data_IF_212919042990
#
_entry.id   IF_212919042990
#
_cell.length_a   1.000
_cell.length_b   1.000
_cell.length_c   1.000
_cell.angle_alpha   90.00
_cell.angle_beta   90.00
_cell.angle_gamma   90.00
#
_symmetry.space_group_name_H-M   'P 1'
#
loop_
_entity.id
_entity.type
_entity.pdbx_description
1 polymer ?
#
# COMPACT_ATOMS: atom_id res chain seq x y z
N UNK A 1 0.13 -2.77 52.38
CA UNK A 1 -0.28 -3.19 51.01
C UNK A 1 -0.28 -1.77 50.20
N UNK A 2 0.03 -0.36 50.48
CA UNK A 2 0.23 0.88 49.92
C UNK A 2 1.00 1.30 49.37
N UNK A 3 2.13 1.12 49.59
CA UNK A 3 3.35 1.62 49.12
C UNK A 3 3.59 1.14 47.80
N UNK A 4 3.67 -0.42 47.58
CA UNK A 4 3.75 -0.80 46.51
C UNK A 4 3.16 -0.55 45.36
N UNK A 5 1.77 -0.27 45.38
CA UNK A 5 0.96 0.48 44.52
C UNK A 5 1.49 1.80 44.13
N UNK A 6 1.80 2.69 44.96
CA UNK A 6 2.85 4.08 44.68
C UNK A 6 3.69 3.86 43.54
N UNK A 7 4.80 2.76 44.29
CA UNK A 7 5.50 2.62 43.46
C UNK A 7 5.18 2.40 41.92
N UNK A 8 4.52 1.92 41.97
CA UNK A 8 3.86 1.14 40.38
C UNK A 8 3.16 2.28 39.45
N UNK A 9 2.66 2.90 40.11
CA UNK A 9 2.44 4.56 39.68
C UNK A 9 2.74 5.30 39.28
N UNK A 10 3.95 5.34 40.28
CA UNK A 10 4.91 6.68 40.01
C UNK A 10 5.91 6.36 38.68
N UNK A 11 6.05 4.69 38.57
CA UNK A 11 7.31 3.93 37.25
C UNK A 11 6.38 4.26 35.83
N UNK A 12 5.24 4.04 36.15
CA UNK A 12 4.33 4.11 35.15
C UNK A 12 4.09 5.58 34.57
N UNK A 13 3.61 6.53 35.20
CA UNK A 13 3.71 7.88 35.40
C UNK A 13 5.00 8.58 34.12
N UNK A 14 6.25 8.34 35.16
CA UNK A 14 7.39 8.25 34.93
C UNK A 14 7.60 7.34 33.28
N UNK A 15 7.34 6.61 32.86
CA UNK A 15 7.07 5.40 31.02
C UNK A 15 6.34 6.61 30.85
N UNK A 16 5.73 7.23 30.88
CA UNK A 16 4.48 7.86 29.67
C UNK A 16 4.63 9.20 30.07
N UNK A 17 5.54 9.83 30.57
CA UNK A 17 6.28 10.83 31.04
C UNK A 17 7.45 10.84 29.83
N UNK A 18 8.31 9.78 30.03
CA UNK A 18 9.53 9.72 29.13
C UNK A 18 8.95 9.49 27.66
N UNK A 19 8.16 8.77 27.27
CA UNK A 19 7.27 8.03 26.19
C UNK A 19 7.02 9.95 25.50
N UNK A 20 6.13 10.98 26.52
CA UNK A 20 5.47 11.56 25.66
C UNK A 20 6.30 12.69 25.67
N UNK A 21 7.55 13.06 26.78
CA UNK A 21 8.92 13.51 26.03
C UNK A 21 10.09 13.30 24.81
N UNK A 22 9.57 11.73 24.15
CA UNK A 22 10.09 11.13 23.60
C UNK A 22 9.68 11.39 22.18
N UNK A 23 8.11 11.63 22.32
CA UNK A 23 7.43 11.92 21.34
C UNK A 23 7.52 13.01 20.86
N UNK A 24 7.50 14.28 21.66
CA UNK A 24 7.89 15.91 21.26
C UNK A 24 9.27 15.74 20.88
N UNK A 25 10.06 15.41 21.39
CA UNK A 25 11.57 15.11 20.23
C UNK A 25 12.08 14.96 19.13
N UNK A 26 11.17 13.64 19.03
CA UNK A 26 10.49 13.08 17.67
C UNK A 26 9.63 14.41 16.88
N UNK A 27 9.08 15.10 17.60
CA UNK A 27 8.14 15.91 16.66
C UNK A 27 8.75 17.07 15.97
N UNK A 28 9.42 17.61 17.07
CA UNK A 28 10.66 18.72 17.27
C UNK A 28 12.02 18.88 16.63
N UNK A 29 12.54 17.78 16.65
CA UNK A 29 13.98 17.09 16.23
C UNK A 29 13.96 16.50 14.92
N UNK A 30 13.57 17.30 13.47
CA UNK A 30 13.84 16.99 11.92
C UNK A 30 15.30 15.81 11.88
N UNK A 31 16.03 15.96 12.77
CA UNK A 31 17.09 14.81 12.48
C UNK A 31 17.03 13.32 13.08
N UNK A 32 16.12 12.66 13.92
CA UNK A 32 15.29 11.86 14.28
C UNK A 32 15.44 11.25 12.31
N UNK A 33 16.15 10.32 12.01
CA UNK A 33 15.99 9.99 10.68
C UNK A 33 14.80 9.41 10.50
N UNK A 34 13.52 10.04 9.52
CA UNK A 34 12.40 9.44 9.36
C UNK A 34 12.57 8.31 9.34
N UNK A 35 13.98 6.90 8.37
CA UNK A 35 13.87 5.91 8.70
C UNK A 35 14.11 5.02 9.83
N UNK A 36 14.48 5.78 10.83
CA UNK A 36 14.04 5.41 12.38
C UNK A 36 12.87 5.08 12.85
N UNK A 37 12.06 6.50 12.53
CA UNK A 37 10.16 6.46 12.87
C UNK A 37 9.47 5.49 12.12
N UNK A 38 9.91 5.41 10.69
CA UNK A 38 9.09 4.21 9.76
C UNK A 38 9.84 2.24 10.28
N UNK A 39 10.91 2.05 10.91
CA UNK A 39 11.00 1.34 11.11
C UNK A 39 10.56 0.91 12.14
N UNK A 40 10.11 2.06 13.17
CA UNK A 40 9.78 1.44 14.43
C UNK A 40 8.09 1.46 14.57
N UNK A 41 7.26 2.11 13.12
CA UNK A 41 6.47 1.69 12.65
C UNK A 41 5.66 0.71 12.31
N UNK A 42 6.75 0.21 11.22
CA UNK A 42 6.42 -0.96 10.67
C UNK A 42 6.19 -2.41 11.65
N UNK A 43 7.76 -1.95 12.92
CA UNK A 43 7.76 -3.50 13.99
C UNK A 43 6.15 -3.27 14.86
N UNK A 44 5.83 -2.19 15.32
CA UNK A 44 4.65 -1.59 15.89
C UNK A 44 3.08 -2.51 14.90
N UNK A 45 2.65 -1.75 13.95
CA UNK A 45 1.95 -2.75 12.97
C UNK A 45 2.09 -4.21 12.72
N UNK A 46 3.31 -4.67 13.02
CA UNK A 46 3.39 -5.75 12.92
C UNK A 46 3.01 -6.61 14.56
N UNK A 47 3.74 -6.10 15.28
CA UNK A 47 3.23 -6.45 16.58
C UNK A 47 1.59 -6.59 17.20
N UNK A 48 1.28 -5.81 16.25
CA UNK A 48 -0.23 -5.57 16.77
C UNK A 48 -1.19 -6.48 16.19
N UNK A 49 -0.35 -7.07 14.71
CA UNK A 49 -1.15 -7.67 14.06
C UNK A 49 -0.63 -9.35 13.95
N UNK A 50 0.29 -9.78 15.38
CA UNK A 50 0.29 -10.65 16.06
C UNK A 50 -0.85 -10.90 16.96
N UNK A 51 -1.09 -9.44 17.68
CA UNK A 51 -2.08 -10.05 18.70
C UNK A 51 -3.51 -9.76 18.23
N UNK A 52 -3.05 -9.04 16.92
CA UNK A 52 -5.10 -9.25 16.47
C UNK A 52 -5.38 -10.65 15.63
N UNK A 53 -4.11 -11.48 15.33
CA UNK A 53 -4.18 -12.60 14.47
C UNK A 53 -3.88 -14.04 15.28
N UNK A 54 -3.76 -13.84 16.38
CA UNK A 54 -3.18 -14.84 17.86
C UNK A 54 -3.51 -16.05 17.53
N UNK A 55 -5.07 -16.06 17.05
CA UNK A 55 -6.04 -16.99 16.88
C UNK A 55 -6.28 -17.24 15.43
N UNK A 56 -5.32 -16.93 15.20
CA UNK A 56 -5.40 -17.41 13.21
C UNK A 56 -4.70 -18.47 12.80
N UNK A 57 -5.12 -19.56 12.31
CA UNK A 57 -4.69 -20.47 11.87
C UNK A 57 -2.97 -19.52 10.39
N UNK A 58 -2.54 -20.60 10.38
CA UNK A 58 -0.91 -20.29 9.38
C UNK A 58 -0.68 -21.13 7.94
N UNK A 59 -0.18 -21.03 7.32
CA UNK A 59 0.54 -21.72 6.10
C UNK A 59 1.79 -20.38 5.65
N UNK A 60 2.94 -21.46 5.81
CA UNK A 60 4.26 -20.82 5.03
C UNK A 60 4.70 -20.96 4.05
N UNK A 61 4.87 -20.56 2.90
CA UNK A 61 5.43 -20.53 1.69
C UNK A 61 6.78 -20.16 1.81
N UNK A 62 7.32 -20.24 0.48
CA UNK A 62 8.87 -19.62 0.30
C UNK A 62 9.21 -18.65 0.81
N UNK A 63 7.88 -18.04 0.65
CA UNK A 63 8.17 -15.97 0.49
C UNK A 63 7.13 -15.34 1.32
N UNK A 64 5.96 -16.38 1.54
CA UNK A 64 4.81 -16.07 2.61
C UNK A 64 4.31 -16.29 3.76
N UNK A 65 4.08 -16.14 4.40
CA UNK A 65 3.10 -16.58 5.76
C UNK A 65 1.89 -15.85 5.44
N UNK A 66 0.71 -16.91 5.31
CA UNK A 66 -0.26 -16.63 5.24
C UNK A 66 -1.75 -16.85 6.53
N UNK A 67 -2.09 -15.94 6.75
CA UNK A 67 -3.17 -16.11 8.10
C UNK A 67 -4.62 -16.15 7.05
N UNK A 68 -4.97 -16.89 8.54
CA UNK A 68 -6.63 -17.48 8.35
C UNK A 68 -7.48 -17.86 9.32
N UNK A 69 -8.42 -17.78 9.12
CA UNK A 69 -9.42 -17.96 10.16
C UNK A 69 -9.95 -19.79 9.71
N UNK A 70 -10.15 -21.33 10.77
CA UNK A 70 -10.33 -22.29 10.26
C UNK A 70 -11.53 -22.25 9.21
N UNK A 71 -12.41 -21.16 9.14
CA UNK A 71 -13.33 -21.79 8.20
C UNK A 71 -13.04 -21.16 6.61
N UNK A 72 -12.37 -20.20 6.28
CA UNK A 72 -10.98 -19.99 5.34
C UNK A 72 -9.82 -21.18 5.12
N UNK A 73 -9.66 -22.11 5.61
CA UNK A 73 -9.00 -23.06 5.55
C UNK A 73 -8.50 -23.37 3.98
N UNK A 74 -10.02 -23.94 3.38
CA UNK A 74 -10.09 -23.99 1.88
C UNK A 74 -9.13 -23.63 0.63
N UNK A 75 -9.70 -21.80 1.43
CA UNK A 75 -9.04 -21.06 0.42
C UNK A 75 -7.61 -20.85 0.43
N UNK A 76 -7.08 -21.01 1.46
CA UNK A 76 -5.56 -20.36 2.10
C UNK A 76 -4.87 -21.20 0.92
N UNK A 77 -4.63 -22.35 0.66
CA UNK A 77 -3.98 -23.01 -0.52
C UNK A 77 -3.84 -21.88 -2.17
N UNK A 78 -5.24 -21.60 -2.07
CA UNK A 78 -5.08 -20.70 -3.28
C UNK A 78 -4.56 -19.29 -3.19
N UNK A 79 -4.85 -18.39 -1.84
CA UNK A 79 -3.94 -17.46 -2.10
C UNK A 79 -2.35 -17.39 -1.51
N UNK A 80 -1.92 -18.66 -1.54
CA UNK A 80 -0.80 -18.59 -1.15
C UNK A 80 -0.11 -19.47 -2.67
N UNK A 81 -1.11 -19.73 -3.18
CA UNK A 81 -0.49 -19.88 -5.06
C UNK A 81 -0.56 -18.57 -6.02
N UNK A 82 -1.50 -18.08 -5.11
CA UNK A 82 -1.64 -17.09 -6.21
C UNK A 82 -0.41 -15.67 -5.35
N UNK A 83 -0.23 -16.04 -4.32
CA UNK A 83 1.30 -15.11 -3.83
C UNK A 83 2.17 -15.23 -4.23
N UNK A 84 2.84 -16.62 -4.20
CA UNK A 84 4.05 -16.99 -4.90
C UNK A 84 4.11 -16.83 -6.38
N UNK A 85 3.13 -17.42 -7.43
CA UNK A 85 2.93 -16.88 -8.76
C UNK A 85 3.31 -15.16 -9.05
N UNK A 86 2.77 -14.02 -7.87
CA UNK A 86 2.76 -13.01 -8.36
C UNK A 86 4.54 -12.39 -7.61
N UNK A 87 5.04 -13.39 -6.71
CA UNK A 87 6.56 -12.87 -6.28
C UNK A 87 7.26 -12.25 -7.46
N UNK A 88 7.70 -12.82 -7.80
CA UNK A 88 8.81 -13.19 -9.18
C UNK A 88 8.39 -11.83 -9.94
N UNK A 89 7.51 -11.92 -10.70
CA UNK A 89 6.78 -11.07 -11.70
C UNK A 89 6.80 -9.74 -11.07
N UNK A 90 6.58 -9.29 -9.70
CA UNK A 90 6.64 -8.06 -9.07
C UNK A 90 8.19 -8.08 -8.50
N UNK A 91 8.71 -8.55 -7.87
CA UNK A 91 9.95 -8.77 -7.69
C UNK A 91 11.12 -8.25 -9.02
N UNK A 92 11.01 -8.81 -9.67
CA UNK A 92 11.47 -8.63 -11.19
C UNK A 92 11.58 -7.12 -11.37
N UNK A 93 10.39 -6.75 -11.48
CA UNK A 93 9.87 -5.10 -12.04
C UNK A 93 10.80 -4.32 -11.18
N UNK A 94 10.89 -4.35 -10.08
CA UNK A 94 11.68 -3.55 -9.33
C UNK A 94 12.98 -3.93 -8.66
N UNK A 95 13.63 -5.21 -9.19
CA UNK A 95 15.01 -5.49 -8.72
C UNK A 95 14.96 -5.83 -7.67
N UNK A 96 13.88 -5.96 -6.90
CA UNK A 96 13.94 -6.13 -5.68
C UNK A 96 14.39 -7.32 -4.32
N UNK A 97 14.91 -7.71 -3.37
CA UNK A 97 15.14 -8.77 -2.83
C UNK A 97 14.91 -9.01 -1.19
N UNK A 98 13.54 -9.35 -1.31
CA UNK A 98 13.20 -9.22 0.36
C UNK A 98 13.96 -9.84 1.41
N UNK A 99 14.10 -9.96 2.44
CA UNK A 99 15.13 -10.32 3.73
C UNK A 99 14.04 -10.98 4.73
N UNK A 100 13.05 -10.89 4.20
CA UNK A 100 11.94 -11.52 5.41
C UNK A 100 10.77 -12.03 4.47
N UNK A 101 10.29 -12.97 4.76
CA UNK A 101 8.60 -13.25 4.05
C UNK A 101 7.67 -12.77 4.26
N UNK A 102 7.02 -12.58 3.43
CA UNK A 102 5.50 -10.90 3.48
C UNK A 102 4.76 -11.80 4.31
N UNK A 103 3.91 -10.89 5.09
CA UNK A 103 2.53 -11.72 5.59
C UNK A 103 1.31 -11.35 4.99
N UNK A 104 0.50 -12.16 4.71
CA UNK A 104 -0.76 -11.96 4.30
C UNK A 104 -1.38 -12.70 5.54
N UNK A 105 -2.46 -11.59 5.26
CA UNK A 105 -3.70 -11.77 6.75
C UNK A 105 -5.45 -11.88 5.72
N UNK A 106 -5.34 -13.12 5.60
CA UNK A 106 -6.90 -13.56 4.81
C UNK A 106 -8.23 -13.16 6.33
N UNK A 107 -9.22 -12.41 5.57
CA UNK A 107 -10.17 -12.02 6.55
C UNK A 107 -11.52 -12.73 6.33
N UNK A 108 -12.79 -13.06 7.06
CA UNK A 108 -13.25 -13.84 6.52
C UNK A 108 -14.68 -13.25 5.78
N UNK A 109 -14.45 -11.33 5.97
CA UNK A 109 -15.49 -10.72 5.73
C UNK A 109 -15.07 -9.25 5.51
N UNK A 110 -16.07 -8.29 5.18
CA UNK A 110 -15.64 -6.59 4.83
C UNK A 110 -16.03 -5.94 5.94
N UNK A 111 -16.48 -6.47 7.25
CA UNK A 111 -16.73 -6.04 8.08
C UNK A 111 -15.21 -5.78 8.96
N UNK A 112 -14.67 -7.27 8.99
CA UNK A 112 -13.79 -7.28 9.82
C UNK A 112 -12.56 -7.37 9.07
N UNK A 113 -12.20 -7.09 8.31
CA UNK A 113 -11.78 -6.08 7.12
C UNK A 113 -11.18 -4.93 7.45
N UNK A 114 -12.37 -4.30 7.48
CA UNK A 114 -12.50 -2.84 7.83
C UNK A 114 -12.01 -2.48 8.82
N UNK A 115 -12.69 -3.40 9.93
CA UNK A 115 -12.43 -2.84 11.52
C UNK A 115 -10.96 -2.85 12.10
N UNK A 116 -10.34 -3.86 11.49
CA UNK A 116 -9.00 -4.21 11.44
C UNK A 116 -7.83 -2.56 11.20
N UNK A 117 -8.85 -1.87 9.77
CA UNK A 117 -8.40 -0.59 10.19
C UNK A 117 -8.90 0.61 10.87
N UNK A 118 -10.06 0.35 11.24
CA UNK A 118 -10.64 1.26 12.07
C UNK A 118 -11.72 2.08 10.63
N UNK A 119 -11.56 1.91 9.40
CA UNK A 119 -12.59 2.22 8.59
C UNK A 119 -13.91 2.12 9.09
N UNK A 120 -14.95 2.86 8.52
CA UNK A 120 -16.09 2.52 8.04
C UNK A 120 -16.48 1.49 7.62
N UNK A 121 -17.66 0.86 7.74
CA UNK A 121 -17.70 -0.31 7.08
C UNK A 121 -18.22 0.21 5.86
N UNK A 122 -18.44 1.09 5.60
CA UNK A 122 -19.00 1.36 3.52
C UNK A 122 -17.69 1.00 2.99
N UNK A 123 -16.28 0.82 3.69
CA UNK A 123 -15.47 0.81 2.43
C UNK A 123 -15.30 -0.50 1.79
N UNK A 124 -16.01 -1.11 0.69
CA UNK A 124 -15.81 -2.06 -0.06
C UNK A 124 -14.21 -2.75 -0.65
N UNK A 125 -13.22 -2.83 -0.08
CA UNK A 125 -11.74 -3.14 -0.26
C UNK A 125 -11.78 -4.76 -0.72
N UNK A 126 -11.17 -5.14 -1.47
CA UNK A 126 -10.75 -6.27 -1.69
C UNK A 126 -9.45 -6.76 -1.01
N UNK A 127 -8.50 -6.40 -0.41
CA UNK A 127 -7.50 -5.93 -0.35
C UNK A 127 -6.71 -4.59 0.11
N UNK A 128 -6.22 -4.67 0.97
CA UNK A 128 -5.51 -3.42 1.62
C UNK A 128 -4.13 -3.50 2.19
N UNK A 129 -3.18 -2.99 1.90
CA UNK A 129 -1.34 -2.89 2.60
C UNK A 129 -1.61 -2.17 3.50
N UNK A 130 -1.09 -2.36 4.26
CA UNK A 130 -0.79 -1.07 5.49
C UNK A 130 0.40 -1.82 6.53
N UNK A 131 1.10 -0.68 6.73
CA UNK A 131 2.78 -1.52 8.03
C UNK A 131 3.52 -2.48 8.01
N UNK A 132 3.61 -2.86 6.36
CA UNK A 132 4.28 -4.14 5.83
C UNK A 132 3.15 -5.75 5.93
N UNK A 133 1.79 -5.15 6.14
CA UNK A 133 1.42 -6.52 6.50
C UNK A 133 0.10 -6.10 5.10
N UNK A 134 0.16 -7.39 4.35
CA UNK A 134 -1.09 -7.63 3.09
C UNK A 134 -2.37 -8.20 3.92
N UNK A 135 -3.30 -7.28 3.70
CA UNK A 135 -4.86 -7.93 3.91
C UNK A 135 -5.61 -8.26 2.68
N UNK A 136 -6.59 -9.40 2.97
CA UNK A 136 -7.09 -10.30 1.66
C UNK A 136 -8.37 -10.23 1.95
N UNK A 137 -9.70 -9.90 1.99
CA UNK A 137 -10.82 -10.33 1.92
C UNK A 137 -10.99 -11.68 1.01
N UNK A 138 -11.65 -12.92 1.58
CA UNK A 138 -11.93 -14.15 1.89
C UNK A 138 -11.86 -14.37 0.31
N UNK A 139 -11.75 -15.19 -0.92
CA UNK A 139 -12.29 -15.65 -2.86
C UNK A 139 -13.85 -15.80 -2.13
N UNK A 140 -14.07 -16.55 -1.20
CA UNK A 140 -15.68 -17.21 -0.79
C UNK A 140 -16.61 -15.75 -0.69
N UNK A 141 -16.26 -14.13 0.05
CA UNK A 141 -17.11 -13.31 -0.15
C UNK A 141 -17.40 -12.71 -1.31
N UNK A 142 -16.88 -12.68 -2.28
CA UNK A 142 -16.66 -12.21 -3.55
C UNK A 142 -16.77 -13.12 -4.99
N UNK A 143 -16.86 -14.16 -4.72
CA UNK A 143 -16.26 -14.84 -6.00
C UNK A 143 -17.37 -16.04 -5.82
N UNK A 144 -18.62 -15.63 -6.25
CA UNK A 144 -19.83 -16.93 -6.50
C UNK A 144 -19.75 -17.19 -7.80
N UNK A 145 -19.15 -16.77 -8.89
CA UNK A 145 -19.62 -17.69 -10.23
C UNK A 145 -18.47 -17.34 -10.89
N UNK A 146 -18.22 -18.71 -11.86
CA UNK A 146 -17.17 -18.60 -12.44
C UNK A 146 -15.82 -19.51 -12.08
N UNK A 147 -14.73 -19.49 -12.99
CA UNK A 147 -13.69 -20.38 -12.38
C UNK A 147 -12.86 -19.38 -11.15
N UNK A 148 -12.88 -20.31 -9.79
CA UNK A 148 -12.54 -19.72 -8.60
C UNK A 148 -11.08 -19.14 -8.42
N UNK A 149 -10.10 -19.80 -9.04
CA UNK A 149 -8.52 -19.58 -9.03
C UNK A 149 -8.14 -18.51 -10.14
N UNK A 150 -8.90 -18.86 -11.15
CA UNK A 150 -8.74 -18.04 -12.44
C UNK A 150 -9.12 -16.37 -12.16
N UNK A 151 -10.63 -16.71 -11.34
CA UNK A 151 -10.94 -15.02 -11.10
C UNK A 151 -9.95 -14.20 -10.29
N UNK A 152 -9.99 -15.50 -9.07
CA UNK A 152 -8.90 -14.94 -8.00
C UNK A 152 -7.51 -14.24 -8.47
N UNK A 153 -6.83 -15.28 -8.91
CA UNK A 153 -5.61 -14.98 -9.59
C UNK A 153 -5.41 -13.63 -10.55
N UNK A 154 -6.72 -13.28 -11.02
CA UNK A 154 -7.07 -12.11 -12.19
C UNK A 154 -6.99 -10.51 -11.71
N UNK A 155 -8.21 -11.03 -10.91
CA UNK A 155 -9.23 -9.96 -10.51
C UNK A 155 -8.99 -9.54 -9.19
N UNK A 156 -7.93 -10.51 -8.03
CA UNK A 156 -7.82 -10.62 -6.77
C UNK A 156 -6.52 -9.75 -6.33
N UNK A 157 -6.42 -9.28 -4.99
CA UNK A 157 -5.82 -7.65 -4.89
C UNK A 157 -4.43 -8.34 -4.69
N UNK A 158 -3.94 -9.44 -4.68
CA UNK A 158 -2.56 -9.78 -4.16
C UNK A 158 -1.43 -9.27 -5.02
N UNK A 159 -1.61 -8.80 -6.27
CA UNK A 159 -0.06 -7.99 -6.71
C UNK A 159 -0.58 -6.82 -6.83
N UNK A 160 -0.99 -6.35 -6.52
CA UNK A 160 -1.64 -4.48 -6.41
C UNK A 160 -1.15 -4.62 -5.14
N UNK A 161 -1.52 -5.09 -3.87
CA UNK A 161 -1.04 -5.52 -2.44
C UNK A 161 0.34 -5.64 -2.15
N UNK A 162 1.13 -6.62 -2.77
CA UNK A 162 2.00 -6.89 -2.85
C UNK A 162 3.11 -5.72 -3.46
N UNK A 163 2.66 -5.20 -4.59
CA UNK A 163 3.37 -4.07 -5.16
C UNK A 163 3.45 -2.62 -4.43
N UNK A 164 1.97 -2.18 -3.24
CA UNK A 164 2.35 -1.42 -2.21
C UNK A 164 3.78 -1.81 -1.36
N UNK A 165 3.67 -3.09 -1.16
CA UNK A 165 4.39 -3.54 0.22
C UNK A 165 6.03 -3.38 -0.48
N UNK A 166 6.70 -3.65 -1.68
CA UNK A 166 7.74 -3.27 -2.23
C UNK A 166 8.06 -2.03 -2.46
N UNK A 167 6.63 -1.23 -2.71
CA UNK A 167 7.63 0.18 -3.50
C UNK A 167 7.28 1.05 -1.93
N UNK A 168 6.60 0.18 -0.38
CA UNK A 168 6.97 1.35 0.50
C UNK A 168 8.56 0.43 1.07
N UNK A 169 8.85 -0.41 0.97
CA UNK A 169 10.05 -1.00 1.70
C UNK A 169 11.02 0.20 0.73
N UNK A 170 10.90 -0.03 -0.47
CA UNK A 170 12.39 0.86 -1.59
C UNK A 170 12.16 2.40 -1.16
N UNK A 171 11.09 3.00 -0.62
CA UNK A 171 11.05 4.42 -0.74
C UNK A 171 11.03 4.59 0.70
N UNK A 172 10.92 3.39 2.09
CA UNK A 172 10.90 3.39 3.14
C UNK A 172 9.68 4.91 3.32
N UNK A 173 8.71 4.48 2.90
CA UNK A 173 7.52 4.56 3.70
C UNK A 173 7.55 6.40 3.27
N UNK A 174 8.25 7.14 1.90
CA UNK A 174 8.63 8.12 1.83
C UNK A 174 7.88 8.43 0.06
N UNK A 175 6.21 7.95 0.21
CA UNK A 175 5.70 8.26 -0.98
C UNK A 175 4.37 9.38 -0.61
N UNK A 176 3.53 9.32 -1.50
CA UNK A 176 2.09 9.84 -1.34
C UNK A 176 0.82 8.41 -2.06
N UNK A 177 -0.29 8.84 -1.39
CA UNK A 177 -1.26 7.90 -1.19
C UNK A 177 -1.75 7.74 -3.27
N UNK A 178 -2.01 8.71 -4.10
CA UNK A 178 -2.17 8.87 -5.28
C UNK A 178 -0.82 7.76 -6.22
N UNK A 179 0.32 8.21 -6.02
CA UNK A 179 1.39 7.78 -6.30
C UNK A 179 1.66 6.35 -6.21
N UNK A 180 1.53 5.88 -5.28
CA UNK A 180 1.81 4.36 -4.61
C UNK A 180 0.63 3.57 -5.43
N UNK A 181 -0.70 4.10 -5.86
CA UNK A 181 -2.06 3.69 -6.17
C UNK A 181 -1.71 3.65 -7.48
N UNK A 182 -1.14 4.25 -8.22
CA UNK A 182 -0.50 4.33 -9.90
C UNK A 182 0.69 3.44 -10.09
N UNK A 183 1.53 3.39 -8.86
CA UNK A 183 2.57 2.06 -9.11
C UNK A 183 1.60 0.67 -9.22
N UNK A 184 0.74 0.65 -8.36
CA UNK A 184 0.29 -0.27 -7.75
C UNK A 184 -0.29 -1.17 -9.04
N UNK A 185 -1.50 -0.27 -9.51
CA UNK A 185 -2.58 -0.36 -10.96
C UNK A 185 -1.29 -0.80 -11.90
N UNK A 186 -0.42 -0.48 -12.02
CA UNK A 186 0.55 -0.22 -13.40
C UNK A 186 1.03 -1.81 -13.21
N UNK A 187 2.28 -1.97 -12.09
CA UNK A 187 2.07 -3.72 -12.16
C UNK A 187 1.30 -4.57 -12.24
N UNK A 188 0.16 -4.68 -11.68
CA UNK A 188 -1.07 -5.64 -11.39
C UNK A 188 -1.55 -5.72 -12.98
N UNK A 189 -1.66 -4.23 -13.92
CA UNK A 189 -2.04 -4.90 -15.39
C UNK A 189 -0.89 -5.07 -16.14
N UNK A 190 0.58 -5.32 -15.77
CA UNK A 190 1.41 -5.97 -16.32
C UNK A 190 1.47 -7.73 -15.76
N UNK A 191 1.02 -7.65 -14.94
CA UNK A 191 1.27 -9.32 -14.53
C UNK A 191 0.28 -9.97 -14.52
N UNK A 192 -1.00 -9.16 -14.26
CA UNK A 192 -2.50 -9.81 -13.97
C UNK A 192 -3.28 -9.81 -15.60
N UNK A 193 -2.80 -8.45 -15.89
CA UNK A 193 -3.65 -8.14 -17.01
C UNK A 193 -4.85 -7.23 -17.30
N UNK A 194 -5.59 -7.03 -15.53
CA UNK A 194 -6.47 -6.52 -15.09
C UNK A 194 -6.36 -5.10 -14.92
N UNK A 195 -6.87 -4.13 -15.11
CA UNK A 195 -7.00 -2.93 -15.28
C UNK A 195 -8.82 -2.44 -14.69
N UNK A 196 -8.97 -1.13 -13.52
CA UNK A 196 -10.05 -0.68 -13.78
C UNK A 196 -10.70 0.17 -15.10
N UNK A 197 -11.95 0.06 -15.00
CA UNK A 197 -12.28 -0.17 -16.42
C UNK A 197 -12.01 2.51 -16.20
N UNK A 198 -11.98 2.75 -16.95
CA UNK A 198 -12.08 4.19 -17.48
C UNK A 198 -13.52 5.02 -16.84
N UNK A 199 -13.20 5.68 -16.06
CA UNK A 199 -14.23 6.59 -15.60
C UNK A 199 -15.10 7.25 -17.10
N UNK A 200 -16.48 7.12 -17.18
CA UNK A 200 -17.52 7.54 -17.91
C UNK A 200 -17.59 8.93 -18.05
N UNK A 201 -16.95 9.82 -18.95
CA UNK A 201 -16.80 11.16 -19.19
C UNK A 201 -18.12 11.89 -19.76
N UNK A 202 -18.67 12.05 -18.80
CA UNK A 202 -20.55 12.96 -19.43
C UNK A 202 -20.28 14.12 -19.62
N UNK A 203 -19.17 14.89 -20.31
CA UNK A 203 -18.38 15.90 -20.50
C UNK A 203 -16.99 15.94 -20.31
N UNK A 204 -16.91 17.39 -19.72
CA UNK A 204 -14.97 17.04 -19.80
C UNK A 204 -14.75 16.98 -18.69
N UNK A 205 -13.38 15.83 -18.87
CA UNK A 205 -12.42 15.18 -17.69
C UNK A 205 -12.41 16.49 -16.36
N UNK A 206 -12.70 16.20 -15.96
CA UNK A 206 -12.07 16.71 -14.12
C UNK A 206 -10.93 16.61 -13.51
N UNK A 207 -10.18 17.18 -14.19
CA UNK A 207 -8.83 16.82 -13.84
C UNK A 207 -8.21 17.24 -12.45
N UNK A 208 -7.67 16.21 -11.14
CA UNK A 208 -7.49 16.92 -10.62
C UNK A 208 -5.93 17.09 -10.00
N UNK A 209 -5.40 18.05 -9.85
CA UNK A 209 -4.20 18.67 -9.40
C UNK A 209 -3.65 17.58 -8.53
N UNK A 210 -2.29 17.69 -8.64
CA UNK A 210 -1.43 16.71 -7.77
C UNK A 210 -1.77 16.90 -6.01
N UNK A 211 -1.67 18.08 -5.78
CA UNK A 211 -1.99 18.86 -4.43
C UNK A 211 -2.93 18.07 -4.11
N UNK A 212 -4.40 18.28 -4.99
CA UNK A 212 -5.34 17.77 -4.50
C UNK A 212 -5.69 16.23 -4.25
N UNK A 213 -4.67 15.46 -5.06
CA UNK A 213 -5.01 13.94 -4.70
C UNK A 213 -4.02 13.70 -3.82
N UNK A 214 -3.03 14.39 -3.37
CA UNK A 214 -2.19 14.13 -2.48
C UNK A 214 -3.25 14.49 -0.82
N UNK A 215 -3.49 15.77 -0.71
CA UNK A 215 -4.47 15.92 0.27
C UNK A 215 -5.80 15.06 0.44
N UNK A 216 -6.45 15.21 -0.82
CA UNK A 216 -7.74 14.30 -0.70
C UNK A 216 -8.23 13.49 -1.09
N UNK A 217 -7.30 12.64 -1.41
CA UNK A 217 -7.61 11.00 -1.84
C UNK A 217 -8.65 10.20 -1.62
N UNK A 218 -8.97 9.98 -0.68
CA UNK A 218 -9.97 8.97 0.01
C UNK A 218 -11.46 9.95 0.17
N UNK A 219 -11.39 10.87 -0.41
CA UNK A 219 -12.80 11.62 -0.26
C UNK A 219 -13.10 12.21 -1.98
N UNK A 220 -12.35 11.87 -3.06
CA UNK A 220 -12.71 12.12 -4.18
C UNK A 220 -13.12 11.26 -4.63
N UNK A 221 -13.58 11.72 -6.06
CA UNK A 221 -14.08 10.20 -7.09
C UNK A 221 -13.49 9.06 -7.03
N UNK A 222 -13.10 8.00 -6.40
CA UNK A 222 -12.25 6.80 -6.40
C UNK A 222 -11.95 6.48 -8.02
N UNK A 223 -13.27 5.97 -8.73
CA UNK A 223 -12.66 5.70 -9.96
C UNK A 223 -12.21 7.09 -10.99
N UNK A 224 -11.90 8.30 -10.66
CA UNK A 224 -11.31 9.20 -11.36
C UNK A 224 -9.94 9.17 -10.84
N UNK A 225 -9.54 8.89 -9.58
CA UNK A 225 -8.67 9.39 -8.83
C UNK A 225 -7.44 7.92 -8.82
N UNK A 226 -8.69 7.03 -8.94
CA UNK A 226 -7.61 6.13 -9.38
C UNK A 226 -7.05 5.64 -10.91
N UNK A 227 -7.93 6.19 -11.61
CA UNK A 227 -7.76 6.21 -13.19
C UNK A 227 -6.62 6.99 -13.27
N UNK A 228 -6.74 8.39 -12.62
CA UNK A 228 -6.11 9.53 -12.89
C UNK A 228 -3.83 9.33 -12.26
N UNK A 229 -4.48 8.40 -11.48
CA UNK A 229 -3.18 8.04 -11.04
C UNK A 229 -2.66 6.79 -11.80
N UNK A 230 -3.00 6.14 -12.48
CA UNK A 230 -2.78 5.00 -13.30
C UNK A 230 -2.18 6.36 -14.42
N UNK A 231 -2.25 7.13 -14.97
CA UNK A 231 -2.53 7.86 -15.79
C UNK A 231 -1.40 8.51 -16.03
N UNK A 232 -0.88 9.16 -14.69
CA UNK A 232 0.24 9.95 -14.18
C UNK A 232 1.33 8.93 -13.94
N UNK A 233 1.22 7.65 -13.66
CA UNK A 233 2.67 6.97 -13.88
C UNK A 233 3.09 6.37 -15.37
N UNK A 234 1.73 5.84 -15.84
CA UNK A 234 1.83 5.70 -17.71
C UNK A 234 2.39 6.98 -18.24
N UNK A 235 2.72 7.81 -17.75
CA UNK A 235 2.81 9.42 -18.50
C UNK A 235 4.63 9.03 -18.03
N UNK A 236 4.76 8.36 -16.87
CA UNK A 236 6.06 8.82 -16.23
C UNK A 236 7.19 7.50 -17.12
N UNK A 237 6.16 6.29 -17.33
CA UNK A 237 7.03 5.69 -18.34
C UNK A 237 6.83 5.33 -19.60
N UNK A 238 5.97 6.48 -20.41
CA UNK A 238 6.61 7.31 -21.67
C UNK A 238 7.62 7.95 -21.57
N UNK A 239 7.66 8.78 -20.40
CA UNK A 239 8.98 9.35 -20.89
C UNK A 239 10.02 9.38 -20.49
N UNK A 240 10.21 8.20 -19.73
CA UNK A 240 11.68 7.98 -18.81
C UNK A 240 11.92 6.31 -18.83
N UNK A 241 10.56 5.54 -19.49
CA UNK A 241 10.75 4.18 -19.50
C UNK A 241 10.73 3.84 -18.44
N UNK A 242 10.36 2.28 -17.92
CA UNK A 242 10.05 1.60 -16.34
C UNK A 242 11.25 1.97 -15.75
N UNK A 243 13.00 2.04 -16.38
CA UNK A 243 13.46 2.74 -15.30
C UNK A 243 14.02 3.90 -14.91
N UNK A 244 12.77 4.68 -15.48
CA UNK A 244 12.71 6.02 -15.17
C UNK A 244 12.20 6.15 -14.17
N UNK A 245 10.66 5.27 -13.99
CA UNK A 245 10.00 5.27 -13.20
C UNK A 245 10.33 4.50 -11.57
N UNK A 246 11.69 3.82 -11.73
CA UNK A 246 12.00 3.35 -11.16
C UNK A 246 13.64 4.24 -10.59
N UNK A 247 13.62 5.23 -10.83
CA UNK A 247 14.93 5.96 -10.49
C UNK A 247 14.14 7.00 -9.55
N UNK A 248 12.72 7.34 -10.07
CA UNK A 248 11.91 8.04 -8.89
C UNK A 248 11.20 7.67 -7.62
N UNK A 249 11.11 6.40 -7.83
CA UNK A 249 11.24 5.42 -6.51
C UNK A 249 12.26 5.49 -5.81
N UNK A 250 13.40 4.99 -6.45
CA UNK A 250 15.20 5.50 -5.58
C UNK A 250 14.80 6.60 -5.14
N UNK A 251 14.98 7.74 -5.80
CA UNK A 251 15.00 9.49 -5.50
C UNK A 251 14.05 9.57 -4.45
N UNK A 252 12.67 8.99 -4.19
CA UNK A 252 11.74 8.87 -3.11
C UNK A 252 12.52 8.08 -1.65
N UNK A 253 13.14 6.89 -1.58
CA UNK A 253 14.00 6.49 -1.06
C UNK A 253 15.02 7.24 -0.47
N UNK A 254 15.65 8.14 -0.99
CA UNK A 254 16.57 8.62 -0.77
C UNK A 254 16.13 9.83 0.20
N UNK A 255 14.46 10.12 0.16
CA UNK A 255 14.23 11.16 0.73
C UNK A 255 14.07 12.60 0.21
N UNK A 256 13.82 12.07 -1.23
CA UNK A 256 13.37 13.74 -2.34
C UNK A 256 12.02 13.86 -2.05
N UNK A 257 11.31 14.82 -2.22
CA UNK A 257 10.23 15.18 -2.24
C UNK A 257 9.25 14.73 -4.05
N UNK A 258 8.53 14.26 -4.26
CA UNK A 258 7.91 13.79 -4.99
C UNK A 258 8.55 14.50 -6.39
N UNK A 259 8.06 15.72 -6.30
CA UNK A 259 8.18 16.81 -7.30
C UNK A 259 9.77 16.36 -7.66
N UNK A 260 10.86 16.54 -6.67
CA UNK A 260 12.36 16.54 -7.25
C UNK A 260 12.54 14.63 -7.18
N UNK A 261 11.84 13.84 -6.89
CA UNK A 261 11.82 12.80 -7.32
C UNK A 261 11.75 12.45 -8.71
N UNK A 262 10.80 13.12 -9.19
CA UNK A 262 9.96 13.49 -10.69
C UNK A 262 11.31 13.97 -11.66
N UNK A 263 11.33 14.84 -11.02
CA UNK A 263 12.56 16.00 -11.82
C UNK A 263 13.75 14.77 -12.10
N UNK A 264 14.22 14.35 -10.82
CA UNK A 264 15.68 13.47 -10.87
C UNK A 264 15.12 12.09 -11.98
N UNK A 265 14.60 11.64 -11.52
CA UNK A 265 14.21 10.13 -12.32
C UNK A 265 13.67 10.37 -13.74
N UNK A 266 13.14 11.23 -14.39
CA UNK A 266 12.80 11.70 -15.38
C UNK A 266 13.61 12.69 -16.18
N UNK A 267 14.31 13.07 -15.61
CA UNK A 267 15.15 14.62 -16.42
C UNK A 267 14.28 15.68 -16.94
N UNK A 268 12.99 15.72 -16.49
CA UNK A 268 11.88 17.16 -17.02
C UNK A 268 12.00 18.08 -15.76
N UNK A 269 11.36 18.65 -16.27
CA UNK A 269 10.81 19.73 -14.99
C UNK A 269 9.52 19.54 -14.50
N UNK A 270 8.97 19.36 -12.98
CA UNK A 270 7.43 19.04 -12.52
C UNK A 270 6.89 20.08 -13.26
N UNK A 271 6.80 21.43 -13.00
CA UNK A 271 5.73 22.23 -13.78
C UNK A 271 5.49 21.85 -15.17
N UNK A 272 6.45 21.22 -16.16
CA UNK A 272 6.31 20.65 -17.34
C UNK A 272 5.68 19.52 -17.50
N UNK A 273 5.89 18.63 -16.41
CA UNK A 273 5.17 17.38 -16.62
C UNK A 273 4.17 17.30 -16.19
N UNK A 274 3.72 18.06 -15.10
CA UNK A 274 2.19 18.24 -14.44
C UNK A 274 1.64 19.21 -15.96
N UNK A 275 2.16 20.37 -16.28
CA UNK A 275 1.41 20.83 -17.10
C UNK A 275 0.53 19.70 -18.40
N UNK A 276 2.05 18.96 -18.81
CA UNK A 276 1.73 18.27 -19.88
C UNK A 276 0.20 16.81 -19.73
N UNK A 277 0.56 16.44 -18.51
CA UNK A 277 -0.57 15.55 -18.44
C UNK A 277 -1.40 15.93 -18.38
N UNK A 278 -1.52 17.25 -17.63
CA UNK A 278 -3.03 17.32 -17.57
C UNK A 278 -4.04 18.29 -18.52
N UNK A 279 -3.37 18.51 -19.62
CA UNK A 279 -3.62 18.84 -20.83
C UNK A 279 -3.92 17.57 -22.00
N UNK A 280 -2.79 16.97 -21.55
CA UNK A 280 -3.35 15.36 -22.32
C UNK A 280 -4.88 14.80 -21.68
N UNK A 281 -4.89 14.82 -20.34
CA UNK A 281 -5.54 13.52 -19.55
C UNK A 281 -7.37 14.67 -19.56
N UNK A 282 -7.59 15.99 -20.41
CA UNK A 282 -8.56 16.58 -20.68
C UNK A 282 -8.74 16.75 -22.07
N UNK A 283 -7.93 16.12 -22.77
CA UNK A 283 -8.12 15.67 -24.09
C UNK A 283 -8.83 14.07 -24.75
N UNK A 284 -8.49 13.43 -23.15
CA UNK A 284 -8.81 11.85 -22.99
C UNK A 284 -10.28 11.53 -23.25
N UNK A 285 -11.11 13.01 -22.42
CA UNK A 285 -12.22 12.51 -22.60
C UNK A 285 -13.38 13.38 -23.54
#
# INVERSE_FOLDING_TARGET
MGNGLRIVRLAAGIVLACAALLFILVFKNTALPRQGCYELFRYLAHEENEIRTFNFEWIETEHFVIKFVEEDRGYSDLVARTAENAFEPVTAFFSFQPRDKAVIVMYPDGETLASSFGWDKDERAMGVYWGGIIRVLSPREWIHEGDLEQTFTRDGPVVHEYTHLVVDQLTRGNYNRWFTEGVAQYVEKKVTGFTLEAPSFDGKVEVYNFATLERDFDQLDQGMAYWQSLQAVEYMVELGGEPGLLRVIEALGKGYTLPGAIEKGLQVEYDSFTKDLYARLRHAG
#
